data_IF_220722787242
#
_entry.id   IF_220722787242
#
_cell.length_a   1.000
_cell.length_b   1.000
_cell.length_c   1.000
_cell.angle_alpha   90.00
_cell.angle_beta   90.00
_cell.angle_gamma   90.00
#
_symmetry.space_group_name_H-M   'P 1'
#
loop_
_entity.id
_entity.type
_entity.pdbx_description
1 polymer ?
#
# COMPACT_ATOMS: atom_id res chain seq x y z
N UNK A 1 -9.92 6.78 14.11
CA UNK A 1 -9.73 6.05 14.95
C UNK A 1 -8.40 5.21 14.55
N UNK A 2 -7.13 5.40 15.19
CA UNK A 2 -5.55 5.00 14.81
C UNK A 2 -5.34 3.35 15.30
N UNK A 3 -5.97 2.67 14.71
CA UNK A 3 -5.94 0.91 14.97
C UNK A 3 -3.98 0.58 15.42
N UNK A 4 -3.44 0.91 16.45
CA UNK A 4 -2.47 0.82 16.58
C UNK A 4 -1.49 -0.77 17.11
N UNK A 5 -1.37 -1.19 15.88
CA UNK A 5 -1.40 -2.77 15.34
C UNK A 5 0.25 -3.31 15.41
N UNK A 6 0.48 -3.88 16.75
CA UNK A 6 1.78 -4.41 17.43
C UNK A 6 2.07 -5.11 16.44
N UNK A 7 3.51 -5.28 15.51
CA UNK A 7 3.79 -5.81 14.37
C UNK A 7 4.97 -6.94 15.46
N UNK A 8 4.96 -8.03 14.96
CA UNK A 8 5.97 -9.13 14.91
C UNK A 8 7.60 -9.06 14.76
N UNK A 9 8.26 -9.65 15.30
CA UNK A 9 9.75 -9.62 14.56
C UNK A 9 9.26 -10.11 13.28
N UNK A 10 8.59 -11.05 12.90
CA UNK A 10 8.23 -11.56 11.34
C UNK A 10 7.76 -10.95 10.14
N UNK A 11 6.32 -9.76 10.94
CA UNK A 11 5.35 -9.08 10.71
C UNK A 11 6.21 -7.58 10.50
N UNK A 12 7.38 -7.46 11.07
CA UNK A 12 8.15 -6.08 10.97
C UNK A 12 9.36 -6.28 9.97
N UNK A 13 9.95 -7.60 9.58
CA UNK A 13 10.65 -7.93 8.23
C UNK A 13 9.86 -8.39 7.06
N UNK A 14 8.66 -8.48 6.88
CA UNK A 14 7.58 -8.43 6.05
C UNK A 14 6.88 -6.85 5.47
N UNK A 15 6.57 -6.07 6.77
CA UNK A 15 6.41 -4.63 6.02
C UNK A 15 7.34 -4.04 5.33
N UNK A 16 8.48 -4.29 5.94
CA UNK A 16 9.44 -3.57 5.37
C UNK A 16 9.50 -1.92 5.49
N UNK A 17 9.38 -1.26 4.36
CA UNK A 17 9.37 -0.11 4.28
C UNK A 17 7.86 0.40 4.04
N UNK A 18 7.20 -0.19 4.44
CA UNK A 18 5.79 0.20 4.64
C UNK A 18 5.84 0.63 6.24
N UNK A 19 6.56 0.29 6.84
CA UNK A 19 6.36 0.56 8.60
C UNK A 19 5.37 1.66 9.19
N UNK A 20 5.57 3.07 8.27
CA UNK A 20 4.89 4.04 8.68
C UNK A 20 3.43 3.70 8.24
N UNK A 21 3.29 3.02 7.15
CA UNK A 21 1.70 2.97 7.05
C UNK A 21 0.77 1.75 8.25
N UNK A 22 1.47 1.25 8.40
CA UNK A 22 1.16 -0.18 10.00
C UNK A 22 -0.17 0.16 10.33
N UNK A 23 0.04 1.38 10.77
CA UNK A 23 -1.81 1.62 11.52
C UNK A 23 -2.67 2.13 10.11
N UNK A 24 -2.83 2.14 8.78
CA UNK A 24 -3.71 2.53 7.88
C UNK A 24 -4.19 1.54 7.46
N UNK A 25 -5.20 1.32 6.66
CA UNK A 25 -6.13 0.58 5.99
C UNK A 25 -4.85 0.02 4.69
N UNK A 26 -5.07 -0.82 4.37
CA UNK A 26 -4.75 -1.35 2.86
C UNK A 26 -5.35 -0.48 1.62
N UNK A 27 -6.50 -0.43 1.63
CA UNK A 27 -7.19 0.45 0.60
C UNK A 27 -6.70 1.99 1.03
N UNK A 28 -6.37 2.54 2.21
CA UNK A 28 -5.66 3.48 1.96
C UNK A 28 -4.56 3.80 1.53
N UNK A 29 -3.46 3.11 2.33
CA UNK A 29 -2.18 2.42 1.77
C UNK A 29 -2.07 2.54 0.21
N UNK A 30 -2.89 1.81 -0.71
CA UNK A 30 -3.07 1.72 -1.98
C UNK A 30 -3.14 2.75 -2.62
N UNK A 31 -3.75 4.06 -1.80
CA UNK A 31 -4.22 5.19 -2.84
C UNK A 31 -3.25 6.02 -2.22
N UNK A 32 -2.43 6.07 -1.02
CA UNK A 32 -1.49 7.15 -0.64
C UNK A 32 -0.37 6.79 -1.54
N UNK A 33 -0.10 5.55 -2.13
CA UNK A 33 1.10 4.65 -2.59
C UNK A 33 0.62 4.70 -4.28
N UNK A 34 -0.29 6.21 -4.51
CA UNK A 34 -0.50 5.93 -6.17
C UNK A 34 -1.33 4.99 -6.90
N UNK A 35 -1.75 4.03 -5.95
CA UNK A 35 -2.82 2.81 -6.57
C UNK A 35 -3.90 3.02 -6.52
N UNK A 36 -4.44 2.68 -7.90
CA UNK A 36 -6.06 2.50 -7.71
C UNK A 36 -6.87 1.71 -7.55
N UNK A 37 -8.54 1.49 -7.99
CA UNK A 37 -9.36 0.61 -7.31
C UNK A 37 -8.90 -0.98 -8.08
N UNK A 38 -8.07 -0.57 -9.05
CA UNK A 38 -7.61 -1.97 -9.62
C UNK A 38 -6.90 -2.69 -8.88
N UNK A 39 -6.30 -2.42 -7.95
CA UNK A 39 -5.33 -3.11 -7.04
C UNK A 39 -5.83 -3.11 -5.77
N UNK A 40 -6.90 -2.08 -5.21
CA UNK A 40 -7.81 -2.86 -3.74
C UNK A 40 -8.82 -4.15 -4.77
N UNK A 41 -9.27 -4.15 -5.57
CA UNK A 41 -10.07 -5.56 -6.76
C UNK A 41 -8.82 -6.65 -6.19
N UNK A 42 -7.80 -6.57 -6.63
CA UNK A 42 -6.85 -7.68 -6.08
C UNK A 42 -6.49 -7.64 -4.74
N UNK A 43 -6.96 -7.19 -3.96
CA UNK A 43 -6.74 -7.75 -2.34
C UNK A 43 -8.03 -8.95 -2.63
N UNK A 44 -7.53 -9.51 -1.24
CA UNK A 44 -8.15 -10.67 -0.96
C UNK A 44 -9.40 -10.02 -0.03
N UNK A 45 -10.96 -10.22 -0.43
CA UNK A 45 -12.10 -10.07 -0.08
C UNK A 45 -11.89 -9.96 1.65
N UNK A 46 -12.13 -8.55 2.55
CA UNK A 46 -11.83 -8.14 3.33
C UNK A 46 -10.45 -7.57 3.80
N UNK A 47 -9.08 -7.70 3.00
CA UNK A 47 -8.04 -7.17 3.38
C UNK A 47 -7.83 -5.84 2.74
N UNK A 48 -9.06 -5.12 2.57
CA UNK A 48 -9.19 -3.88 2.01
C UNK A 48 -9.43 -3.01 3.38
N UNK A 49 -9.73 -3.69 4.28
CA UNK A 49 -10.41 -2.74 4.85
C UNK A 49 -9.07 -3.05 6.64
N UNK A 50 -8.08 -4.30 6.56
CA UNK A 50 -7.53 -4.80 7.72
C UNK A 50 -6.23 -3.56 7.41
N UNK A 51 -5.40 -3.05 8.77
CA UNK A 51 -4.15 -2.65 8.48
C UNK A 51 -3.11 -3.23 7.61
N UNK A 52 -2.33 -2.60 7.15
CA UNK A 52 -0.80 -3.09 6.45
C UNK A 52 -0.20 -3.50 7.95
N UNK A 53 -0.46 -3.09 9.10
CA UNK A 53 -0.02 -3.92 10.03
C UNK A 53 -0.31 -5.29 10.31
N UNK A 54 -1.79 -5.78 10.46
CA UNK A 54 -2.20 -6.85 10.83
C UNK A 54 -1.94 -7.15 9.36
N UNK A 55 -2.22 -7.03 7.98
CA UNK A 55 -1.40 -8.14 7.13
C UNK A 55 0.08 -8.26 6.78
N UNK A 56 0.56 -7.83 7.36
CA UNK A 56 2.16 -8.14 8.17
C UNK A 56 2.27 -9.08 8.70
N UNK A 57 1.66 -8.96 9.73
CA UNK A 57 1.71 -10.06 10.88
C UNK A 57 1.17 -11.50 10.16
N UNK A 58 -0.62 -11.67 9.46
CA UNK A 58 -0.54 -12.41 8.93
C UNK A 58 0.52 -13.38 7.96
N UNK A 59 0.81 -12.42 7.02
CA UNK A 59 1.99 -12.96 5.49
C UNK A 59 3.32 -13.51 6.61
N UNK A 60 3.36 -13.07 8.00
CA UNK A 60 4.66 -13.32 8.84
C UNK A 60 4.43 -14.93 9.34
N UNK A 61 2.99 -14.93 9.20
CA UNK A 61 2.04 -16.73 9.97
C UNK A 61 2.45 -17.60 9.09
N UNK A 62 2.41 -17.42 7.43
CA UNK A 62 2.17 -18.00 6.33
C UNK A 62 1.03 -17.72 5.95
N UNK A 63 0.58 -16.84 6.17
CA UNK A 63 -0.54 -16.63 5.44
C UNK A 63 -0.94 -15.90 3.98
N UNK A 64 -2.49 -16.36 3.16
CA UNK A 64 -2.28 -15.34 1.77
C UNK A 64 -1.86 -13.74 2.00
N UNK A 65 -2.04 -13.41 2.66
CA UNK A 65 -1.49 -11.94 3.61
C UNK A 65 -0.18 -10.87 2.68
N UNK A 66 1.12 -12.46 2.58
CA UNK A 66 1.83 -11.78 1.95
C UNK A 66 1.55 -11.34 0.36
N UNK A 67 0.93 -11.86 -0.40
CA UNK A 67 0.15 -11.00 -1.35
C UNK A 67 -0.37 -9.64 -2.04
N UNK A 68 -1.21 -9.49 -0.56
CA UNK A 68 -1.34 -8.26 0.42
C UNK A 68 -0.51 -7.10 0.26
N UNK A 69 0.62 -7.66 0.65
CA UNK A 69 1.69 -6.67 1.04
C UNK A 69 2.06 -6.02 -0.23
N UNK A 70 2.39 -7.24 -1.27
CA UNK A 70 3.35 -6.89 -2.16
C UNK A 70 2.55 -6.20 -3.12
N UNK A 71 1.29 -6.05 -3.32
CA UNK A 71 0.47 -5.32 -4.01
C UNK A 71 0.51 -3.83 -3.69
N UNK A 72 0.02 -3.58 -2.17
CA UNK A 72 0.77 -2.54 -1.29
C UNK A 72 2.22 -1.61 -1.69
N UNK A 73 3.17 -2.45 -1.79
CA UNK A 73 4.31 -2.24 -2.35
C UNK A 73 4.29 -1.47 -3.45
N UNK A 74 4.06 -2.59 -4.34
CA UNK A 74 3.95 -2.44 -5.71
C UNK A 74 3.28 -1.19 -6.14
N UNK A 75 2.19 -0.54 -5.41
CA UNK A 75 1.62 0.53 -5.65
C UNK A 75 2.21 1.79 -6.30
N UNK A 76 3.34 2.20 -5.59
CA UNK A 76 4.52 3.23 -5.48
C UNK A 76 5.12 3.00 -6.36
N UNK A 77 5.52 1.82 -6.83
CA UNK A 77 6.53 1.45 -8.24
C UNK A 77 5.67 2.24 -9.45
N UNK A 78 4.56 1.85 -9.89
CA UNK A 78 3.95 2.26 -10.72
C UNK A 78 3.43 3.68 -10.46
N UNK A 79 2.97 4.35 -9.46
CA UNK A 79 2.45 5.41 -9.50
C UNK A 79 4.17 6.22 -9.80
N UNK A 80 4.89 6.13 -8.96
CA UNK A 80 6.64 6.89 -9.68
C UNK A 80 6.57 6.69 -11.49
N UNK A 81 6.16 5.45 -11.87
CA UNK A 81 6.60 5.15 -13.48
C UNK A 81 5.36 5.73 -14.05
N UNK A 82 4.31 5.97 -13.41
CA UNK A 82 3.25 7.14 -14.61
C UNK A 82 3.02 7.87 -14.03
N UNK A 83 3.49 8.47 -12.59
CA UNK A 83 2.84 10.11 -11.59
C UNK A 83 3.87 10.82 -11.86
N UNK A 84 5.10 10.51 -12.21
CA UNK A 84 6.47 11.29 -12.56
C UNK A 84 6.16 11.82 -13.71
N UNK A 85 5.61 11.72 -14.98
CA UNK A 85 5.22 12.57 -16.28
C UNK A 85 3.98 13.58 -16.04
N UNK A 86 4.09 13.85 -15.21
CA UNK A 86 2.30 15.09 -15.50
C UNK A 86 3.23 16.47 -14.58
N UNK A 87 3.99 16.88 -14.28
CA UNK A 87 4.40 17.93 -13.46
C UNK A 87 5.61 19.24 -14.50
N UNK A 88 5.40 18.98 -15.84
CA UNK A 88 5.80 19.61 -16.89
C UNK A 88 4.78 19.90 -18.36
N UNK A 89 3.76 20.33 -18.05
CA UNK A 89 2.69 20.34 -19.57
C UNK A 89 1.69 21.53 -18.78
N UNK A 90 2.11 22.63 -18.36
CA UNK A 90 1.35 23.44 -17.97
C UNK A 90 2.29 24.89 -17.87
N UNK A 91 2.77 25.34 -19.23
CA UNK A 91 2.88 27.07 -19.21
C UNK A 91 3.10 27.02 -21.12
N UNK A 92 2.24 27.80 -21.57
CA UNK A 92 2.47 28.28 -22.81
C UNK A 92 1.69 27.63 -24.05
N UNK A 93 0.46 27.89 -24.04
CA UNK A 93 -0.86 27.71 -24.59
C UNK A 93 -1.74 29.15 -24.31
N UNK A 94 -0.59 30.59 -24.10
CA UNK A 94 -1.32 31.75 -24.02
C UNK A 94 -1.06 32.99 -24.61
N UNK A 95 -0.72 33.38 -25.57
CA UNK A 95 -0.24 34.73 -26.52
C UNK A 95 0.87 33.90 -27.58
#
# INVERSE_FOLDING_TARGET
MVHNCKLTKGGKRKIGNLSDLKDVKASDAIKQRGGGASKINQLQTGYEDMTVGELANMAAAGDAAETAIKIIKQASSKAQKYGGKIDELLVLVVL
#
